data_IF_727948141489
#
_entry.id   IF_727948141489
#
_cell.length_a   1.000
_cell.length_b   1.000
_cell.length_c   1.000
_cell.angle_alpha   90.00
_cell.angle_beta   90.00
_cell.angle_gamma   90.00
#
_symmetry.space_group_name_H-M   'P 1'
#
loop_
_entity.id
_entity.type
_entity.pdbx_description
1 polymer ?
#
# COMPACT_ATOMS: atom_id res chain seq x y z
N UNK A 1 13.26 14.90 -0.25
CA UNK A 1 13.01 13.43 -0.46
C UNK A 1 13.65 12.56 -1.06
N UNK A 2 14.50 11.96 -0.54
CA UNK A 2 15.37 11.12 -1.50
C UNK A 2 15.32 9.99 -1.56
N UNK A 3 15.32 9.03 -2.52
CA UNK A 3 15.46 7.55 -2.34
C UNK A 3 16.65 7.13 -2.47
N UNK A 4 17.25 6.22 -1.15
CA UNK A 4 17.77 5.54 -0.56
C UNK A 4 17.92 3.93 -1.45
N UNK A 5 18.74 3.39 -2.30
CA UNK A 5 18.99 2.27 -2.67
C UNK A 5 20.06 1.66 -2.04
N UNK A 6 19.43 -0.01 -1.78
CA UNK A 6 20.41 -0.53 -0.92
C UNK A 6 19.92 -2.12 -1.15
N UNK A 7 21.27 -2.49 -1.46
CA UNK A 7 21.28 -3.70 -1.40
C UNK A 7 21.22 -5.03 -0.06
N UNK A 8 21.62 -3.86 1.22
CA UNK A 8 21.88 -4.73 2.11
C UNK A 8 20.90 -4.63 3.18
N UNK A 9 20.80 -5.27 4.02
CA UNK A 9 19.89 -4.82 5.00
C UNK A 9 20.24 -3.12 6.01
N UNK A 10 18.63 -3.24 6.44
CA UNK A 10 18.96 -1.98 7.42
C UNK A 10 17.76 -2.30 8.85
N UNK A 11 18.35 -2.32 9.87
CA UNK A 11 17.97 -2.31 11.11
C UNK A 11 16.85 -1.65 11.45
N UNK A 12 16.18 -1.82 12.19
CA UNK A 12 14.51 -1.09 12.31
C UNK A 12 15.05 0.78 12.40
N UNK A 13 16.17 1.15 13.70
CA UNK A 13 16.45 2.35 14.10
C UNK A 13 17.23 3.13 12.71
N UNK A 14 18.15 2.37 11.60
CA UNK A 14 18.61 2.64 10.61
C UNK A 14 17.48 3.09 9.76
N UNK A 15 16.99 2.30 9.30
CA UNK A 15 15.81 2.66 8.49
C UNK A 15 14.84 3.79 8.78
N UNK A 16 14.43 3.87 9.96
CA UNK A 16 13.05 4.77 11.06
C UNK A 16 14.09 5.73 10.52
N UNK A 17 15.15 6.25 10.97
CA UNK A 17 15.76 7.28 10.74
C UNK A 17 15.81 8.15 9.45
N UNK A 18 15.87 7.32 8.18
CA UNK A 18 16.00 7.93 7.26
C UNK A 18 14.38 7.56 6.43
N UNK A 19 13.57 7.25 6.47
CA UNK A 19 12.06 7.64 6.51
C UNK A 19 11.14 8.58 7.22
N UNK A 20 11.50 8.61 8.36
CA UNK A 20 11.19 10.07 9.38
C UNK A 20 11.32 10.84 8.66
N UNK A 21 12.54 11.37 7.83
CA UNK A 21 13.29 12.36 7.53
C UNK A 21 12.20 12.69 6.21
N UNK A 22 11.22 12.10 5.59
CA UNK A 22 10.65 12.52 4.77
C UNK A 22 11.29 11.44 3.34
N UNK A 23 12.40 10.55 3.28
CA UNK A 23 12.93 9.87 2.83
C UNK A 23 12.51 8.53 2.22
N UNK A 24 12.76 7.88 1.02
CA UNK A 24 12.37 6.47 0.93
C UNK A 24 13.47 5.54 0.61
N UNK A 25 13.12 4.26 1.25
CA UNK A 25 13.88 3.40 1.04
C UNK A 25 13.53 2.16 -0.05
N UNK A 26 14.82 1.74 -1.33
CA UNK A 26 14.25 0.79 -1.97
C UNK A 26 15.21 -0.07 -1.89
N UNK A 27 15.09 -1.35 -0.86
CA UNK A 27 15.55 -2.40 -1.09
C UNK A 27 15.60 -3.09 -2.13
N UNK A 28 16.54 -3.75 -2.96
CA UNK A 28 17.03 -4.22 -4.64
C UNK A 28 17.14 -5.73 -4.32
N UNK A 29 16.11 -6.35 -5.22
CA UNK A 29 16.36 -7.66 -5.35
C UNK A 29 16.49 -8.42 -4.29
N UNK A 30 15.62 -8.73 -3.42
CA UNK A 30 15.11 -9.43 -2.62
C UNK A 30 14.47 -11.17 -2.83
N UNK A 31 15.44 -12.09 -2.47
CA UNK A 31 15.09 -13.08 -2.85
C UNK A 31 13.93 -13.64 -2.66
N UNK A 32 13.21 -13.40 -1.25
CA UNK A 32 12.78 -13.89 -1.14
C UNK A 32 11.05 -13.50 -1.65
N UNK A 33 11.37 -12.20 -2.07
CA UNK A 33 10.54 -11.45 -3.12
C UNK A 33 10.42 -11.74 -4.55
N UNK A 34 11.51 -12.08 -4.87
CA UNK A 34 11.67 -13.17 -6.33
C UNK A 34 11.02 -14.25 -6.20
N UNK A 35 11.09 -15.32 -5.13
CA UNK A 35 10.11 -16.27 -4.99
C UNK A 35 8.69 -16.08 -4.84
N UNK A 36 8.54 -15.00 -4.64
CA UNK A 36 7.06 -14.84 -4.43
C UNK A 36 6.69 -14.46 -5.53
N UNK A 37 7.10 -13.12 -6.50
CA UNK A 37 6.94 -12.83 -7.80
C UNK A 37 6.39 -14.28 -8.64
N UNK A 38 7.56 -14.88 -8.83
CA UNK A 38 7.24 -16.31 -9.22
C UNK A 38 5.81 -17.21 -9.06
N UNK A 39 5.74 -17.21 -7.79
CA UNK A 39 4.77 -18.09 -7.24
C UNK A 39 3.41 -17.30 -7.43
N UNK A 40 3.33 -16.23 -7.46
CA UNK A 40 2.52 -15.50 -7.60
C UNK A 40 1.94 -15.38 -9.03
N UNK A 41 3.12 -14.97 -9.93
CA UNK A 41 2.35 -15.07 -11.47
C UNK A 41 2.30 -16.31 -12.17
N UNK A 42 2.35 -17.65 -11.51
CA UNK A 42 1.95 -18.64 -11.78
C UNK A 42 0.19 -18.54 -11.71
N UNK A 43 -0.19 -18.35 -10.45
CA UNK A 43 -1.66 -18.03 -9.92
C UNK A 43 -2.07 -16.98 -10.64
N UNK A 44 -1.75 -15.54 -10.87
CA UNK A 44 -2.16 -14.85 -11.51
C UNK A 44 -2.84 -15.45 -12.82
N UNK A 45 -1.85 -15.71 -13.64
CA UNK A 45 -2.05 -16.86 -14.91
C UNK A 45 -3.06 -17.91 -15.35
N UNK A 46 -2.91 -18.66 -13.97
CA UNK A 46 -3.98 -19.75 -14.34
C UNK A 46 -5.39 -19.21 -13.88
N UNK A 47 -5.31 -17.74 -12.97
CA UNK A 47 -6.92 -17.41 -12.38
C UNK A 47 -7.26 -16.60 -14.04
N UNK A 48 -6.58 -15.52 -14.00
CA UNK A 48 -7.19 -14.53 -15.27
C UNK A 48 -6.79 -14.91 -16.43
N UNK A 49 -6.00 -15.54 -17.02
CA UNK A 49 -5.40 -16.22 -18.13
C UNK A 49 -4.12 -15.68 -18.23
N UNK A 50 -3.30 -16.35 -19.14
CA UNK A 50 -1.67 -15.73 -19.29
C UNK A 50 -2.09 -14.56 -20.63
N UNK A 51 -3.20 -14.02 -20.75
CA UNK A 51 -3.21 -12.60 -21.59
C UNK A 51 -4.08 -11.72 -20.90
N UNK A 52 -3.77 -11.82 -19.73
CA UNK A 52 -5.13 -11.16 -18.26
C UNK A 52 -4.74 -9.27 -19.07
N UNK A 53 -3.49 -8.95 -19.49
CA UNK A 53 -3.70 -7.61 -19.96
C UNK A 53 -4.54 -7.40 -20.80
N UNK A 54 -5.42 -8.35 -21.85
CA UNK A 54 -6.27 -7.79 -22.32
C UNK A 54 -7.21 -7.77 -22.74
N UNK A 55 -8.32 -8.30 -21.16
CA UNK A 55 -9.14 -8.54 -20.89
C UNK A 55 -10.15 -7.13 -20.42
N UNK A 56 -11.07 -6.70 -20.74
CA UNK A 56 -11.66 -5.72 -20.17
C UNK A 56 -11.95 -6.37 -18.88
N UNK A 57 -11.59 -4.79 -18.47
CA UNK A 57 -11.72 -4.60 -17.03
C UNK A 57 -13.54 -4.31 -16.33
N UNK A 58 -13.64 -3.41 -17.33
CA UNK A 58 -15.74 -3.50 -16.88
C UNK A 58 -16.18 -4.59 -17.37
N UNK A 59 -15.37 -5.99 -17.83
CA UNK A 59 -16.37 -7.56 -17.57
C UNK A 59 -16.67 -7.86 -16.50
N UNK A 60 -18.07 -8.49 -16.23
CA UNK A 60 -18.11 -9.25 -14.85
C UNK A 60 -17.28 -10.55 -14.34
N UNK A 61 -17.06 -11.03 -16.00
CA UNK A 61 -15.76 -12.10 -15.84
C UNK A 61 -14.34 -11.66 -15.42
N UNK A 62 -14.26 -10.20 -15.37
CA UNK A 62 -13.26 -10.00 -15.15
C UNK A 62 -13.15 -9.81 -13.60
N UNK A 63 -14.12 -9.36 -13.16
CA UNK A 63 -14.53 -9.00 -11.67
C UNK A 63 -14.34 -10.55 -10.55
N UNK A 64 -15.29 -11.30 -11.62
CA UNK A 64 -15.56 -12.44 -10.56
C UNK A 64 -14.17 -13.57 -10.90
N UNK A 65 -13.11 -13.47 -11.86
CA UNK A 65 -11.83 -13.68 -11.60
C UNK A 65 -11.16 -13.21 -10.61
N UNK A 66 -11.02 -11.94 -10.59
CA UNK A 66 -10.40 -11.25 -9.69
C UNK A 66 -10.72 -11.90 -8.04
N UNK A 67 -12.19 -11.75 -8.10
CA UNK A 67 -12.58 -12.51 -6.46
C UNK A 67 -12.27 -13.65 -6.35
N UNK A 68 -11.74 -14.60 -7.43
CA UNK A 68 -11.15 -15.95 -7.24
C UNK A 68 -9.70 -15.88 -7.37
N UNK A 69 -9.14 -15.28 -7.71
CA UNK A 69 -7.67 -14.76 -7.49
C UNK A 69 -7.40 -14.12 -6.31
N UNK A 70 -7.94 -13.12 -5.59
CA UNK A 70 -8.23 -12.52 -4.16
C UNK A 70 -8.60 -13.59 -3.14
N UNK A 71 -9.54 -14.48 -3.36
CA UNK A 71 -9.60 -15.97 -2.83
C UNK A 71 -9.00 -16.61 -2.16
N UNK A 72 -7.88 -16.98 -3.44
CA UNK A 72 -6.43 -18.06 -3.48
C UNK A 72 -5.24 -17.23 -3.16
N UNK A 73 -5.16 -16.32 -3.36
CA UNK A 73 -4.37 -15.54 -2.33
C UNK A 73 -4.16 -15.83 -0.98
N UNK A 74 -5.49 -15.38 -0.33
CA UNK A 74 -5.73 -14.95 0.65
C UNK A 74 -5.93 -16.54 1.66
N UNK A 75 -5.96 -17.32 0.61
CA UNK A 75 -5.82 -18.92 1.19
C UNK A 75 -4.34 -19.37 2.02
N UNK A 76 -3.33 -18.95 0.71
CA UNK A 76 -1.81 -19.19 0.44
C UNK A 76 -1.20 -19.04 1.94
N UNK A 77 -0.65 -19.24 2.77
CA UNK A 77 0.03 -19.03 3.87
C UNK A 77 1.13 -18.85 3.72
N UNK A 78 2.17 -19.28 2.45
CA UNK A 78 3.64 -19.36 1.59
C UNK A 78 3.02 -17.82 1.28
N UNK A 79 2.22 -17.04 0.87
CA UNK A 79 2.52 -15.72 0.35
C UNK A 79 3.02 -14.93 1.74
N UNK A 80 2.01 -15.16 2.43
CA UNK A 80 2.70 -14.04 4.22
C UNK A 80 3.72 -14.66 4.56
N UNK A 81 4.24 -15.81 4.70
CA UNK A 81 5.76 -16.85 4.53
C UNK A 81 7.06 -16.09 4.15
N UNK A 82 6.46 -15.81 2.51
CA UNK A 82 7.62 -15.04 2.01
C UNK A 82 7.72 -13.92 1.98
N UNK A 83 6.76 -12.74 2.26
CA UNK A 83 6.84 -11.63 2.40
C UNK A 83 7.54 -11.37 3.82
N UNK A 84 7.19 -11.98 4.74
CA UNK A 84 7.55 -11.60 6.09
C UNK A 84 9.13 -11.96 6.50
N UNK A 85 9.88 -13.19 5.25
CA UNK A 85 11.28 -13.31 4.80
C UNK A 85 11.97 -12.57 4.10
N UNK A 86 10.91 -11.14 3.37
CA UNK A 86 11.51 -10.01 3.09
C UNK A 86 12.00 -9.38 3.13
N UNK A 87 10.87 -9.01 4.42
CA UNK A 87 10.78 -7.86 5.95
C UNK A 87 12.10 -8.29 6.29
N UNK A 88 12.36 -9.80 6.81
CA UNK A 88 13.32 -9.66 7.79
C UNK A 88 14.84 -9.76 6.88
N UNK A 89 14.59 -10.05 5.41
CA UNK A 89 15.95 -9.87 4.43
C UNK A 89 16.11 -8.29 4.14
N UNK A 90 15.63 -7.61 4.46
CA UNK A 90 15.43 -5.84 4.57
C UNK A 90 15.94 -5.51 5.74
N UNK A 91 15.93 -6.26 6.85
CA UNK A 91 16.72 -5.94 7.87
C UNK A 91 15.83 -5.58 9.39
N UNK A 92 14.29 -5.82 8.96
CA UNK A 92 13.30 -5.58 10.30
C UNK A 92 13.56 -6.81 11.14
N UNK A 93 13.38 -6.20 11.98
CA UNK A 93 13.09 -7.19 13.38
C UNK A 93 11.45 -7.46 13.46
N UNK A 94 11.27 -9.22 12.61
CA UNK A 94 9.55 -9.43 12.54
C UNK A 94 9.23 -9.72 14.10
N UNK A 95 10.22 -9.70 15.11
CA UNK A 95 9.78 -10.36 16.23
C UNK A 95 9.02 -9.24 17.02
N UNK A 96 9.73 -8.08 16.54
CA UNK A 96 9.07 -6.81 17.44
C UNK A 96 8.45 -6.02 16.72
N UNK A 97 7.89 -6.45 15.73
CA UNK A 97 6.61 -5.69 14.57
C UNK A 97 6.06 -5.99 14.14
N UNK A 98 4.61 -5.10 14.68
CA UNK A 98 2.97 -5.22 14.02
C UNK A 98 2.66 -5.06 12.52
N UNK A 99 2.14 -5.82 12.02
CA UNK A 99 1.72 -5.59 10.58
C UNK A 99 -0.06 -5.96 10.65
N UNK A 100 -0.36 -4.57 9.47
CA UNK A 100 -1.57 -5.47 8.80
C UNK A 100 -1.49 -6.60 7.71
N UNK A 101 -3.13 -7.06 7.41
CA UNK A 101 -2.85 -8.25 6.32
C UNK A 101 -1.93 -7.58 4.71
N UNK A 102 -1.07 -8.93 4.70
CA UNK A 102 -0.43 -8.73 3.08
C UNK A 102 -1.95 -8.47 1.89
N UNK A 103 -1.80 -7.52 1.44
CA UNK A 103 -2.54 -7.29 0.34
C UNK A 103 -1.80 -7.65 -1.01
N UNK A 104 -2.75 -8.54 -1.98
CA UNK A 104 -2.40 -8.25 -3.23
C UNK A 104 -3.35 -7.13 -3.86
N UNK A 105 -3.17 -6.21 -4.76
CA UNK A 105 -4.03 -5.09 -5.24
C UNK A 105 -3.74 -5.30 -6.68
N UNK A 106 -4.74 -5.23 -7.86
CA UNK A 106 -4.64 -4.89 -8.77
C UNK A 106 -5.67 -3.30 -9.19
N UNK A 107 -5.01 -2.99 -9.69
CA UNK A 107 -5.03 -1.53 -10.37
C UNK A 107 -5.43 -1.46 -11.92
N UNK A 108 -6.78 -1.99 -12.41
CA UNK A 108 -6.75 -1.72 -14.23
C UNK A 108 -6.70 -0.41 -14.56
N UNK A 109 -6.33 -0.38 -16.03
CA UNK A 109 -6.68 1.17 -16.36
C UNK A 109 -8.15 1.89 -16.46
N UNK A 110 -8.30 1.71 -15.06
CA UNK A 110 -10.13 2.36 -14.82
C UNK A 110 -9.96 3.37 -13.93
N UNK A 111 -10.42 4.35 -14.10
CA UNK A 111 -10.99 4.92 -12.92
C UNK A 111 -11.86 4.68 -11.38
N UNK A 112 -13.12 3.34 -12.06
CA UNK A 112 -13.82 3.01 -11.64
C UNK A 112 -13.45 1.65 -10.40
N UNK A 113 -13.47 2.06 -9.44
CA UNK A 113 -13.41 0.97 -7.78
C UNK A 113 -14.48 0.14 -7.74
N UNK A 114 -14.64 -1.19 -7.48
CA UNK A 114 -15.32 -2.04 -6.91
C UNK A 114 -14.37 -3.10 -5.87
N UNK A 115 -15.38 -3.92 -5.16
CA UNK A 115 -15.21 -4.09 -4.44
C UNK A 115 -14.08 -5.69 -4.57
N UNK A 116 -13.72 -5.65 -5.66
CA UNK A 116 -12.76 -6.74 -5.62
C UNK A 116 -11.09 -5.82 -6.34
N UNK A 117 -11.04 -4.90 -6.83
CA UNK A 117 -10.08 -4.11 -7.53
C UNK A 117 -10.20 -2.53 -7.45
N UNK A 118 -9.37 -1.79 -7.07
CA UNK A 118 -9.25 -0.65 -7.22
C UNK A 118 -9.09 0.62 -8.24
N UNK A 119 -9.56 1.43 -8.80
CA UNK A 119 -9.49 2.44 -10.02
C UNK A 119 -8.38 2.83 -9.44
N UNK A 120 -8.18 4.42 -9.91
CA UNK A 120 -7.50 6.12 -8.88
C UNK A 120 -7.86 5.93 -7.75
N UNK A 121 -6.60 6.37 -7.04
CA UNK A 121 -6.91 6.54 -5.37
C UNK A 121 -6.64 8.09 -5.53
N UNK A 122 -7.41 8.97 -4.72
CA UNK A 122 -7.64 10.35 -4.36
C UNK A 122 -5.83 10.47 -3.73
N UNK A 123 -5.04 11.37 -3.25
CA UNK A 123 -4.07 12.10 -2.62
C UNK A 123 -4.67 11.54 -1.31
N UNK A 124 -3.80 10.89 -0.51
CA UNK A 124 -3.71 10.55 0.85
C UNK A 124 -2.73 10.37 1.92
N UNK A 125 -2.85 10.27 3.15
CA UNK A 125 -1.72 9.96 3.98
C UNK A 125 -2.21 8.48 4.26
N UNK A 126 -1.37 7.70 4.55
CA UNK A 126 -2.09 6.13 5.60
C UNK A 126 -2.44 6.74 6.56
N UNK A 127 -1.43 7.30 7.16
CA UNK A 127 -1.81 7.74 8.57
C UNK A 127 -3.27 8.26 8.98
N UNK A 128 -3.66 9.23 8.21
CA UNK A 128 -5.11 9.66 8.00
C UNK A 128 -6.31 8.85 8.45
N UNK A 129 -5.75 7.27 8.30
CA UNK A 129 -6.79 6.16 8.41
C UNK A 129 -6.47 5.18 9.48
N UNK A 130 -5.09 5.42 9.53
CA UNK A 130 -4.76 4.75 10.75
C UNK A 130 -4.21 5.27 12.44
N UNK A 131 -4.11 6.63 11.91
CA UNK A 131 -3.31 7.41 13.36
C UNK A 131 -2.35 7.15 13.90
N UNK A 132 -1.36 6.23 13.24
CA UNK A 132 -0.34 5.94 13.82
C UNK A 132 1.23 6.35 13.09
N UNK A 133 1.44 7.56 13.77
CA UNK A 133 2.24 7.86 12.85
C UNK A 133 3.94 7.98 12.47
N UNK A 134 4.04 6.58 13.37
CA UNK A 134 5.18 5.74 13.36
C UNK A 134 4.66 4.59 12.07
N UNK A 135 3.63 4.48 11.56
CA UNK A 135 3.34 3.54 10.50
C UNK A 135 4.15 3.33 9.40
N UNK A 136 4.64 2.62 8.85
CA UNK A 136 5.41 2.05 7.60
C UNK A 136 4.86 1.37 6.48
N UNK A 137 4.78 1.91 5.49
CA UNK A 137 4.75 1.23 4.28
C UNK A 137 5.42 0.12 3.50
N UNK A 138 5.07 -1.01 3.01
CA UNK A 138 5.86 -1.82 2.11
C UNK A 138 4.94 -1.83 0.91
N UNK A 139 6.03 -1.77 -0.06
CA UNK A 139 5.10 -2.06 -1.67
C UNK A 139 6.19 -2.74 -2.38
N UNK A 140 5.89 -3.43 -3.44
CA UNK A 140 6.53 -4.40 -4.86
C UNK A 140 5.77 -4.25 -5.37
N UNK A 141 5.97 -4.36 -6.66
CA UNK A 141 5.11 -4.17 -8.39
C UNK A 141 5.47 -6.18 -8.21
N UNK A 142 4.27 -6.49 -8.82
CA UNK A 142 4.84 -8.37 -9.25
C UNK A 142 4.91 -7.97 -10.36
N UNK A 143 4.58 -6.73 -11.44
CA UNK A 143 5.26 -7.03 -12.91
C UNK A 143 5.46 -5.39 -13.19
N UNK A 144 6.48 -5.33 -14.44
CA UNK A 144 7.17 -3.87 -14.53
C UNK A 144 5.88 -2.92 -14.69
N UNK A 145 6.34 -1.41 -14.08
CA UNK A 145 5.41 -0.63 -13.99
C UNK A 145 6.10 0.53 -15.16
N UNK A 146 5.59 1.86 -15.30
CA UNK A 146 6.03 2.96 -15.75
C UNK A 146 5.50 4.07 -14.79
N UNK A 147 5.72 5.30 -15.17
CA UNK A 147 5.30 6.55 -14.45
C UNK A 147 3.77 6.91 -14.14
N UNK A 148 2.88 6.69 -15.01
CA UNK A 148 1.55 6.93 -15.46
C UNK A 148 1.09 5.39 -14.47
N UNK A 149 1.71 4.34 -14.29
CA UNK A 149 1.39 3.26 -13.45
C UNK A 149 1.62 2.62 -12.11
N UNK A 150 2.35 3.92 -11.31
CA UNK A 150 3.14 3.73 -9.84
C UNK A 150 2.51 4.82 -9.34
N UNK A 151 3.20 4.35 -7.93
CA UNK A 151 2.99 5.07 -6.99
C UNK A 151 3.47 6.58 -7.13
N UNK A 152 2.66 7.81 -6.86
CA UNK A 152 3.18 9.40 -7.49
C UNK A 152 2.95 9.93 -5.89
N UNK A 153 4.62 10.59 -5.32
CA UNK A 153 4.82 11.05 -4.18
C UNK A 153 4.93 12.35 -3.96
N UNK A 154 4.48 13.41 -3.12
CA UNK A 154 4.48 14.58 -3.07
C UNK A 154 5.04 15.76 -1.94
N UNK A 155 6.28 15.55 -2.12
CA UNK A 155 7.22 15.63 -1.03
C UNK A 155 7.36 17.14 -0.91
N UNK A 156 6.91 18.22 -1.18
CA UNK A 156 6.71 19.38 -0.47
C UNK A 156 5.31 19.65 0.53
N UNK A 157 4.39 18.28 0.55
CA UNK A 157 3.36 18.29 1.18
C UNK A 157 3.90 17.58 2.78
N UNK A 158 5.14 17.38 2.78
CA UNK A 158 5.83 16.15 4.06
C UNK A 158 5.37 17.08 5.47
N UNK A 159 5.74 18.46 5.46
CA UNK A 159 5.69 19.22 6.50
C UNK A 159 4.47 20.38 6.60
N UNK A 160 3.60 19.92 5.83
CA UNK A 160 2.54 20.73 5.31
C UNK A 160 0.95 20.44 5.57
N UNK A 161 0.71 20.61 6.31
CA UNK A 161 -0.89 20.65 6.46
C UNK A 161 -1.83 20.69 5.92
N UNK A 162 -2.64 19.48 5.13
CA UNK A 162 -2.94 19.11 3.84
C UNK A 162 -4.89 19.07 4.06
N UNK A 163 -5.66 20.32 4.06
CA UNK A 163 -7.32 19.85 4.34
C UNK A 163 -7.67 18.43 3.80
N UNK A 164 -8.58 17.58 4.65
CA UNK A 164 -8.67 16.35 4.53
C UNK A 164 -10.23 15.72 5.00
N UNK A 165 -10.57 14.90 4.85
CA UNK A 165 -11.71 14.06 4.83
C UNK A 165 -11.69 13.01 6.18
N UNK A 166 -10.98 13.23 6.82
CA UNK A 166 -10.52 12.44 8.46
C UNK A 166 -11.93 12.65 9.56
N UNK A 167 -12.59 13.58 9.25
CA UNK A 167 -13.31 14.03 10.50
C UNK A 167 -14.88 13.56 9.64
N UNK A 168 -15.10 13.25 8.58
CA UNK A 168 -16.13 12.34 7.87
C UNK A 168 -16.30 11.19 7.76
N UNK A 169 -14.97 10.48 7.71
CA UNK A 169 -14.33 8.82 7.17
C UNK A 169 -14.30 8.14 8.30
N UNK A 170 -15.10 6.85 8.10
CA UNK A 170 -15.01 6.16 8.97
C UNK A 170 -14.84 4.53 8.64
N UNK A 171 -14.16 4.02 9.14
CA UNK A 171 -13.30 2.74 8.54
C UNK A 171 -14.68 1.60 9.13
N UNK A 172 -15.15 1.86 9.96
CA UNK A 172 -16.97 0.85 10.00
C UNK A 172 -17.91 1.05 9.29
N UNK A 173 -17.52 2.16 8.87
CA UNK A 173 -18.86 2.90 7.59
C UNK A 173 -18.09 2.15 6.27
N UNK A 174 -16.93 2.33 5.92
CA UNK A 174 -16.44 1.53 4.68
C UNK A 174 -16.49 0.17 4.72
N UNK A 175 -15.69 -0.67 5.43
CA UNK A 175 -16.29 -1.98 6.10
C UNK A 175 -17.77 -2.57 5.68
N UNK A 176 -18.75 -1.96 6.05
CA UNK A 176 -19.83 -2.21 6.05
C UNK A 176 -20.63 -2.06 4.62
N UNK A 177 -19.90 -0.78 3.88
CA UNK A 177 -20.35 -0.76 2.33
C UNK A 177 -19.50 -1.05 1.48
N UNK A 178 -18.02 -2.20 1.73
CA UNK A 178 -17.71 -2.52 1.18
C UNK A 178 -18.33 -4.27 0.98
N UNK A 179 -18.87 -4.74 2.32
CA UNK A 179 -19.41 -6.10 2.89
C UNK A 179 -20.79 -6.17 2.05
N UNK A 180 -21.61 -5.27 1.79
CA UNK A 180 -22.72 -5.01 1.38
C UNK A 180 -22.56 -4.78 -0.26
N UNK A 181 -21.70 -4.14 -0.91
CA UNK A 181 -21.26 -4.02 -2.49
C UNK A 181 -21.30 -5.74 -2.50
N UNK A 182 -20.12 -6.28 -2.02
CA UNK A 182 -19.71 -7.98 -2.05
C UNK A 182 -21.01 -9.08 -2.16
N UNK A 183 -21.88 -8.22 -1.46
CA UNK A 183 -23.23 -9.21 -1.53
C UNK A 183 -23.80 -8.79 -2.46
N UNK A 184 -24.06 -8.24 -3.17
CA UNK A 184 -24.82 -7.64 -4.39
C UNK A 184 -24.25 -8.33 -5.91
N UNK A 185 -22.73 -8.12 -6.28
CA UNK A 185 -22.12 -8.58 -7.24
C UNK A 185 -20.59 -8.31 -6.92
N UNK A 186 -20.00 -9.34 -7.53
CA UNK A 186 -18.52 -8.99 -7.68
C UNK A 186 -17.96 -7.80 -8.17
N UNK A 187 -18.81 -7.31 -9.22
CA UNK A 187 -18.35 -5.82 -10.14
C UNK A 187 -19.61 -4.48 -9.15
N UNK A 188 -20.06 -5.08 -8.07
CA UNK A 188 -20.63 -3.74 -7.32
C UNK A 188 -20.29 -2.98 -7.10
N UNK A 189 -19.51 -1.55 -7.23
CA UNK A 189 -19.03 -0.29 -6.66
C UNK A 189 -19.60 -0.18 -5.37
N UNK A 190 -18.16 0.28 -3.98
CA UNK A 190 -18.24 0.61 -3.24
C UNK A 190 -18.96 2.19 -2.90
N UNK A 191 -20.47 2.07 -2.59
CA UNK A 191 -20.46 3.88 -2.22
C UNK A 191 -19.95 4.21 -0.98
N UNK A 192 -18.69 4.21 -0.79
CA UNK A 192 -18.31 4.44 0.28
C UNK A 192 -16.65 5.04 0.25
N UNK A 193 -16.19 6.37 0.31
CA UNK A 193 -14.57 5.88 -0.17
C UNK A 193 -13.59 5.37 1.21
N UNK A 194 -12.83 5.30 -0.24
CA UNK A 194 -11.97 4.33 0.55
C UNK A 194 -10.72 4.14 1.66
N UNK A 195 -10.23 5.30 1.87
CA UNK A 195 -9.84 6.24 2.71
C UNK A 195 -9.91 7.38 2.56
N UNK A 196 -9.57 8.02 3.76
CA UNK A 196 -9.68 9.68 3.91
C UNK A 196 -8.74 9.83 2.30
N UNK A 197 -9.08 11.59 2.00
CA UNK A 197 -9.08 11.82 0.89
C UNK A 197 -8.60 13.39 1.44
N UNK A 198 -7.84 13.96 0.42
CA UNK A 198 -7.48 15.19 0.36
C UNK A 198 -8.34 16.46 -0.02
N UNK A 199 -9.18 17.38 0.51
CA UNK A 199 -10.11 18.44 0.29
C UNK A 199 -9.84 19.40 -0.84
N UNK A 200 -8.08 19.62 -0.91
CA UNK A 200 -7.32 20.63 -1.14
C UNK A 200 -6.84 20.20 -2.89
N UNK A 201 -6.76 21.21 -3.61
CA UNK A 201 -5.68 20.84 -4.89
C UNK A 201 -4.48 20.66 -4.38
N UNK A 202 -4.05 19.46 -5.11
CA UNK A 202 -2.67 19.16 -4.78
C UNK A 202 -1.82 19.30 -6.09
N UNK A 203 -0.90 20.21 -5.71
CA UNK A 203 0.24 20.80 -7.38
C UNK A 203 0.41 19.34 -7.75
N UNK A 204 0.15 18.96 -9.12
CA UNK A 204 0.30 17.45 -9.58
C UNK A 204 1.67 17.70 -10.36
N UNK A 205 2.34 18.97 -10.70
CA UNK A 205 3.72 19.28 -11.26
C UNK A 205 4.49 18.62 -10.89
N UNK A 206 4.55 18.19 -9.11
CA UNK A 206 5.48 18.15 -8.33
C UNK A 206 5.37 16.75 -7.69
N UNK A 207 4.48 16.04 -8.33
CA UNK A 207 4.74 14.84 -8.16
C UNK A 207 5.60 14.04 -8.50
N UNK A 208 6.53 13.00 -7.86
CA UNK A 208 7.63 12.34 -7.96
C UNK A 208 7.12 10.65 -7.91
N UNK A 209 6.92 9.84 -9.71
CA UNK A 209 6.60 8.80 -9.63
C UNK A 209 7.68 7.96 -9.03
N UNK A 210 7.47 6.76 -8.53
CA UNK A 210 8.60 5.84 -7.95
C UNK A 210 8.61 4.81 -8.95
N UNK A 211 9.62 4.49 -9.39
CA UNK A 211 9.97 3.33 -10.24
C UNK A 211 10.64 2.16 -9.76
N UNK A 212 10.29 1.32 -9.35
CA UNK A 212 11.31 -0.26 -8.52
C UNK A 212 10.94 -1.47 -9.63
N UNK A 213 11.93 -2.02 -9.97
CA UNK A 213 11.70 -3.36 -10.87
C UNK A 213 10.83 -4.71 -9.38
N UNK A 214 10.00 -5.72 -10.15
CA UNK A 214 9.72 -6.53 -9.49
C UNK A 214 10.64 -7.32 -8.74
N UNK A 215 10.51 -7.71 -7.55
CA UNK A 215 11.75 -7.87 -6.75
C UNK A 215 12.54 -6.73 -6.37
N UNK A 216 12.17 -5.57 -6.15
CA UNK A 216 12.69 -4.53 -5.34
C UNK A 216 11.38 -4.45 -4.40
N UNK A 217 11.85 -4.04 -3.48
CA UNK A 217 10.66 -3.57 -1.88
C UNK A 217 10.81 -2.07 -1.54
N UNK A 218 9.94 -1.48 -1.67
CA UNK A 218 10.06 0.27 -1.44
C UNK A 218 9.19 0.48 -0.01
N UNK A 219 10.28 0.92 0.42
CA UNK A 219 10.06 1.40 2.22
C UNK A 219 9.41 2.62 2.05
N UNK A 220 8.61 3.28 2.92
CA UNK A 220 8.22 4.55 3.03
C UNK A 220 6.99 4.91 4.36
N UNK A 221 7.33 6.19 5.16
CA UNK A 221 6.38 6.40 6.16
C UNK A 221 5.22 6.53 5.57
N UNK A 222 3.88 6.38 6.51
CA UNK A 222 3.21 6.49 6.16
C UNK A 222 2.28 7.61 6.40
N UNK A 223 2.98 8.75 6.71
CA UNK A 223 2.74 10.10 6.44
C UNK A 223 3.01 10.70 5.13
N UNK A 224 3.71 10.27 4.34
CA UNK A 224 3.81 10.86 3.21
C UNK A 224 2.34 11.57 2.49
N UNK A 225 2.31 12.20 1.91
CA UNK A 225 0.73 12.65 0.78
C UNK A 225 1.54 11.77 -0.81
N UNK A 226 0.81 11.03 -0.95
CA UNK A 226 0.98 10.29 -2.39
C UNK A 226 -0.32 9.31 -2.75
N UNK A 227 -0.34 9.15 -4.30
CA UNK A 227 -1.98 8.84 -4.79
C UNK A 227 -1.16 7.81 -5.81
N UNK A 228 -2.28 8.02 -6.85
CA UNK A 228 -1.93 7.47 -8.01
C UNK A 228 -1.79 8.96 -9.13
N UNK A 229 -1.22 8.39 -10.30
CA UNK A 229 -0.97 8.91 -10.96
C UNK A 229 -1.78 9.98 -11.95
N UNK A 230 -1.88 11.25 -11.52
CA UNK A 230 -2.57 11.97 -12.58
C UNK A 230 -3.27 11.82 -14.16
N UNK A 231 -2.49 10.72 -14.45
CA UNK A 231 -2.25 10.38 -16.12
C UNK A 231 -2.66 9.54 -16.34
N UNK A 232 -3.72 9.13 -17.29
CA UNK A 232 -4.63 8.03 -17.66
C UNK A 232 -2.89 6.99 -17.56
N UNK A 233 -3.57 5.83 -17.12
CA UNK A 233 -3.08 4.47 -17.23
C UNK A 233 -2.91 3.91 -17.92
N UNK A 234 -1.43 3.27 -18.57
CA UNK A 234 -1.75 1.99 -19.55
C UNK A 234 -1.31 0.72 -18.46
N UNK A 235 -2.62 0.25 -18.93
CA UNK A 235 -2.50 -1.47 -18.64
C UNK A 235 -2.42 -1.48 -16.61
N UNK A 236 -2.33 -2.91 -16.83
CA UNK A 236 -2.83 -3.03 -15.39
C UNK A 236 -1.50 -3.60 -14.53
N UNK A 237 -1.85 -2.89 -13.64
CA UNK A 237 -1.08 -3.17 -12.40
C UNK A 237 -0.90 -4.25 -11.07
N UNK A 238 -0.24 -4.65 -10.61
CA UNK A 238 -0.31 -5.48 -9.39
C UNK A 238 0.79 -5.72 -8.64
N UNK A 239 0.29 -4.95 -7.50
CA UNK A 239 1.19 -5.07 -6.22
C UNK A 239 0.63 -5.58 -5.09
N UNK A 240 2.14 -5.59 -4.28
CA UNK A 240 2.17 -6.01 -2.85
C UNK A 240 2.06 -5.13 -1.82
N UNK A 241 1.23 -4.53 -1.21
CA UNK A 241 1.47 -3.63 -0.05
C UNK A 241 0.84 -4.63 1.28
N UNK A 242 1.96 -4.01 2.50
CA UNK A 242 1.60 -4.16 3.78
C UNK A 242 2.04 -3.05 4.50
N UNK A 243 1.52 -3.01 5.78
CA UNK A 243 1.98 -1.90 6.72
C UNK A 243 2.35 -1.92 8.30
N UNK A 244 3.23 -2.09 8.30
CA UNK A 244 3.67 -2.12 9.72
C UNK A 244 3.95 -1.01 10.94
N UNK A 245 4.30 -1.42 12.07
CA UNK A 245 4.64 -0.11 13.05
C UNK A 245 5.61 -1.36 14.01
N UNK A 246 6.54 -0.57 14.42
CA UNK A 246 7.46 -0.82 15.87
C UNK A 246 6.43 -1.00 17.01
N UNK A 247 6.56 -2.24 17.80
CA UNK A 247 5.78 -2.35 18.66
C UNK A 247 6.37 -1.47 20.22
N UNK A 248 7.74 -1.22 20.05
CA UNK A 248 8.23 0.02 21.13
C UNK A 248 7.91 1.66 21.00
N UNK A 249 7.23 1.63 20.15
CA UNK A 249 6.83 3.34 19.61
C UNK A 249 5.13 2.99 20.15
N UNK A 250 4.21 1.89 20.72
CA UNK A 250 2.80 2.01 21.12
C UNK A 250 3.61 2.12 22.87
N UNK A 251 4.51 1.68 23.17
CA UNK A 251 4.89 1.66 25.06
C UNK A 251 5.71 2.70 25.27
N UNK A 252 5.64 3.71 24.30
CA UNK A 252 6.43 5.39 24.45
C UNK A 252 7.46 4.96 25.22
N UNK A 253 8.60 4.17 24.63
CA UNK A 253 9.81 4.15 24.71
C UNK A 253 11.00 5.11 23.58
N UNK A 254 9.98 5.86 23.78
CA UNK A 254 10.41 7.12 23.30
C UNK A 254 11.94 7.63 22.42
N UNK A 255 12.60 6.53 22.19
CA UNK A 255 14.05 6.87 21.60
C UNK A 255 13.95 6.48 20.17
N UNK A 256 13.04 6.42 19.62
CA UNK A 256 12.62 6.24 18.08
C UNK A 256 12.59 8.09 17.42
N UNK A 257 13.13 7.93 16.05
CA UNK A 257 12.71 9.06 15.19
C UNK A 257 11.36 9.11 15.11
N UNK A 258 10.47 10.51 15.17
CA UNK A 258 8.99 10.52 14.50
C UNK A 258 9.24 10.82 13.56
N UNK A 259 8.17 11.27 12.87
CA UNK A 259 7.74 11.64 11.70
C UNK A 259 7.15 12.64 12.28
N UNK A 260 7.14 14.39 11.23
CA UNK A 260 6.75 15.66 11.47
C UNK A 260 4.91 15.49 12.19
N UNK A 261 4.87 16.53 13.04
CA UNK A 261 3.31 16.36 13.75
C UNK A 261 2.63 16.66 12.36
N UNK A 262 1.75 15.83 12.07
CA UNK A 262 0.31 16.15 10.88
C UNK A 262 -0.49 16.82 11.59
N UNK A 263 -0.75 17.78 11.51
CA UNK A 263 -1.76 18.20 12.49
C UNK A 263 -3.26 18.11 11.69
N UNK A 264 -3.44 18.21 10.34
CA UNK A 264 -4.39 17.97 9.60
C UNK A 264 -5.26 16.61 9.66
N UNK A 265 -4.99 15.86 10.93
CA UNK A 265 -5.28 14.34 11.16
C UNK A 265 -6.54 14.86 12.22
N UNK A 266 -7.87 14.50 11.99
CA UNK A 266 -8.98 14.34 13.05
C UNK A 266 -8.86 13.20 13.54
N UNK A 267 -8.71 11.81 13.46
CA UNK A 267 -8.96 11.25 14.48
C UNK A 267 -7.65 11.10 15.53
N UNK A 268 -8.60 10.98 16.61
CA UNK A 268 -8.02 11.33 18.17
C UNK A 268 -7.37 9.82 18.32
N UNK A 269 -7.88 8.54 18.23
CA UNK A 269 -7.25 7.60 18.66
C UNK A 269 -6.37 6.72 17.75
N UNK A 270 -5.48 6.21 18.08
CA UNK A 270 -4.53 5.17 16.85
C UNK A 270 -5.15 4.01 16.74
N UNK A 271 -5.65 3.36 15.38
CA UNK A 271 -6.11 1.96 15.25
C UNK A 271 -5.48 1.11 14.91
N UNK A 272 -4.45 0.79 16.22
CA UNK A 272 -3.33 -0.38 16.94
C UNK A 272 -4.24 -1.54 16.65
N UNK A 273 -5.45 -2.01 16.42
CA UNK A 273 -6.48 -3.40 16.28
C UNK A 273 -6.06 -3.85 14.70
N UNK A 274 -5.77 -3.09 13.99
CA UNK A 274 -6.00 -3.25 12.65
C UNK A 274 -4.56 -4.33 12.62
N UNK A 275 -3.41 -4.35 13.46
CA UNK A 275 -2.18 -4.70 13.21
C UNK A 275 -2.37 -5.75 14.62
N UNK A 276 -1.80 -7.03 13.72
CA UNK A 276 -1.36 -8.19 14.36
C UNK A 276 0.45 -8.09 15.06
N UNK A 277 0.96 -9.01 15.66
CA UNK A 277 2.38 -9.47 15.76
C UNK A 277 2.37 -9.87 14.39
N UNK A 278 3.62 -10.25 13.76
CA UNK A 278 4.56 -10.22 12.14
C UNK A 278 4.24 -11.91 12.52
N UNK A 279 5.13 -11.98 13.20
CA UNK A 279 5.44 -13.45 13.90
C UNK A 279 5.35 -13.84 15.47
#
# INVERSE_FOLDING_TARGET
MEIVRTSGPLNDRARDEILFRGDLIVFSQIPALQALQGLLDRVVRQTLGDRFEDVDAHSSDFSARMAALLQRFNAMSQTRELFAHALAQSGMDVTRNFADKLFLRCVPPTEKSNAQFRGSIGYHRDTWGSNIQQQINWWTPLYPISANNTLVFYPEYWDAPVANTTAEWSFEAFREARRLARSQSADAQIGYPYAPEAKEAIDTHKGVPILIAPGDLLCFSSAHLHGSSPEPRSGYRFNLEMRSYCGSCREGDGQGVTPPENIDNAQSEPNYHWFKPLM
#
